data_IF_912170753381
#
_entry.id   IF_912170753381
#
_cell.length_a   1.000
_cell.length_b   1.000
_cell.length_c   1.000
_cell.angle_alpha   90.00
_cell.angle_beta   90.00
_cell.angle_gamma   90.00
#
_symmetry.space_group_name_H-M   'P 1'
#
loop_
_entity.id
_entity.type
_entity.pdbx_description
1 polymer ?
#
# COMPACT_ATOMS: atom_id res chain seq x y z
N UNK A 1 19.75 14.11 -14.28
CA UNK A 1 19.24 15.32 -14.11
C UNK A 1 17.46 14.93 -13.94
N UNK A 2 17.04 14.85 -12.74
CA UNK A 2 15.44 15.05 -12.36
C UNK A 2 15.19 16.20 -12.50
N UNK A 3 13.90 17.28 -12.92
CA UNK A 3 13.88 18.10 -13.17
C UNK A 3 13.59 18.90 -12.37
N UNK A 4 13.98 19.83 -11.79
CA UNK A 4 13.85 20.69 -10.09
C UNK A 4 12.31 20.47 -10.09
N UNK A 5 11.27 20.83 -10.62
CA UNK A 5 9.81 21.04 -10.63
C UNK A 5 9.50 19.53 -10.09
N UNK A 6 10.19 18.76 -10.41
CA UNK A 6 9.98 17.04 -9.28
C UNK A 6 10.17 16.91 -8.29
N UNK A 7 11.22 17.83 -7.72
CA UNK A 7 12.45 17.74 -6.57
C UNK A 7 11.37 18.71 -6.00
N UNK A 8 10.81 19.83 -6.14
CA UNK A 8 9.61 20.58 -5.42
C UNK A 8 8.68 20.08 -5.17
N UNK A 9 8.22 19.07 -5.98
CA UNK A 9 6.78 19.04 -5.86
C UNK A 9 7.04 17.53 -4.60
N UNK A 10 8.01 16.98 -5.08
CA UNK A 10 8.45 15.98 -3.48
C UNK A 10 8.51 16.26 -2.21
N UNK A 11 8.92 17.38 -2.77
CA UNK A 11 9.47 17.98 -1.24
C UNK A 11 8.05 18.72 -0.27
N UNK A 12 7.04 19.04 -1.40
CA UNK A 12 6.03 20.08 -0.93
C UNK A 12 4.86 18.92 -0.24
N UNK A 13 5.22 17.65 -0.99
CA UNK A 13 4.31 16.08 -0.53
C UNK A 13 4.79 15.86 0.88
N UNK A 14 6.45 15.85 0.76
CA UNK A 14 6.99 15.62 2.46
C UNK A 14 6.65 16.64 3.38
N UNK A 15 6.57 17.93 2.92
CA UNK A 15 6.12 18.81 4.06
C UNK A 15 4.95 19.38 4.21
N UNK A 16 4.12 18.66 3.72
CA UNK A 16 2.42 18.91 3.94
C UNK A 16 1.93 17.28 4.38
N UNK A 17 2.70 16.22 4.61
CA UNK A 17 2.52 14.91 4.90
C UNK A 17 0.93 14.80 5.42
N UNK A 18 1.09 15.67 6.79
CA UNK A 18 -0.18 15.63 7.34
C UNK A 18 -1.50 16.50 7.34
N UNK A 19 -1.45 17.27 6.27
CA UNK A 19 -2.58 18.06 5.64
C UNK A 19 -3.24 16.85 4.33
N UNK A 20 -1.95 16.33 3.70
CA UNK A 20 -2.43 15.07 2.75
C UNK A 20 -3.04 14.20 3.33
N UNK A 21 -2.08 13.50 4.29
CA UNK A 21 -2.52 12.37 4.61
C UNK A 21 -3.88 12.43 6.32
N UNK A 22 -4.30 13.49 6.43
CA UNK A 22 -4.57 13.98 7.65
C UNK A 22 -3.87 13.16 9.07
N UNK A 23 -2.40 13.12 8.74
CA UNK A 23 -2.15 12.33 10.00
C UNK A 23 -1.82 10.66 10.22
N UNK A 24 -2.91 10.20 9.11
CA UNK A 24 -2.93 8.95 9.69
C UNK A 24 -1.55 8.36 8.57
N UNK A 25 -1.08 7.23 9.28
CA UNK A 25 -0.10 6.49 8.18
C UNK A 25 -1.00 5.32 8.12
N UNK A 26 -1.05 4.92 7.08
CA UNK A 26 -1.56 3.34 6.91
C UNK A 26 -0.33 2.32 6.72
N UNK A 27 -0.25 1.74 7.17
CA UNK A 27 0.87 0.23 6.71
C UNK A 27 0.14 -0.83 6.38
N UNK A 28 0.57 -0.87 5.07
CA UNK A 28 -0.17 -2.45 4.46
C UNK A 28 0.47 -3.89 5.36
N UNK A 29 -0.49 -4.78 5.80
CA UNK A 29 0.01 -5.65 6.33
C UNK A 29 0.64 -6.79 5.38
N UNK A 30 1.48 -7.78 5.97
CA UNK A 30 2.02 -8.88 4.43
C UNK A 30 0.33 -9.72 4.50
N UNK A 31 0.18 -10.31 3.24
CA UNK A 31 -0.81 -11.23 2.73
C UNK A 31 -0.62 -12.45 3.28
N UNK A 32 -1.63 -12.89 4.05
CA UNK A 32 -1.49 -14.45 4.98
C UNK A 32 -2.70 -15.02 3.51
N UNK A 33 -2.03 -16.68 3.03
CA UNK A 33 -2.95 -17.15 2.26
C UNK A 33 -2.13 -18.81 2.67
N UNK A 34 -3.08 -19.98 2.42
CA UNK A 34 -2.89 -21.53 3.11
C UNK A 34 -1.68 -21.38 4.50
N UNK A 35 -2.00 -20.67 4.97
CA UNK A 35 -1.33 -20.78 6.25
C UNK A 35 -0.14 -20.03 6.54
N UNK A 36 0.24 -19.43 5.27
CA UNK A 36 1.79 -19.08 5.18
C UNK A 36 1.49 -17.39 4.78
N UNK A 37 2.47 -16.66 5.77
CA UNK A 37 2.50 -15.02 5.27
C UNK A 37 3.77 -15.28 3.73
N UNK A 38 2.94 -14.23 3.12
CA UNK A 38 3.41 -14.03 1.96
C UNK A 38 4.64 -13.04 1.78
N UNK A 39 6.19 -13.30 1.63
CA UNK A 39 6.92 -12.52 1.90
C UNK A 39 7.27 -11.66 0.28
N UNK A 40 8.74 -11.06 0.46
CA UNK A 40 8.98 -10.43 -1.20
C UNK A 40 9.24 -11.18 -2.43
N UNK A 41 9.50 -12.39 -1.82
CA UNK A 41 9.65 -13.34 -3.04
C UNK A 41 8.49 -14.02 -3.75
N UNK A 42 7.75 -14.19 -2.78
CA UNK A 42 6.41 -14.69 -2.93
C UNK A 42 5.75 -14.03 -4.27
N UNK A 43 5.57 -12.36 -3.78
CA UNK A 43 4.78 -11.23 -3.79
C UNK A 43 5.45 -10.84 -5.15
N UNK A 44 7.00 -10.69 -5.63
CA UNK A 44 7.57 -10.55 -6.92
C UNK A 44 6.68 -11.77 -7.90
N UNK A 45 5.98 -13.09 -7.74
CA UNK A 45 5.73 -14.17 -8.50
C UNK A 45 4.24 -13.86 -8.44
N UNK A 46 3.56 -12.72 -8.08
CA UNK A 46 2.12 -13.04 -8.28
C UNK A 46 1.69 -11.56 -8.98
N UNK A 47 0.50 -11.52 -9.27
CA UNK A 47 -0.07 -10.70 -9.74
C UNK A 47 -0.90 -9.39 -8.60
N UNK A 48 -0.37 -8.45 -8.66
CA UNK A 48 -0.79 -7.19 -7.73
C UNK A 48 -1.92 -6.54 -8.21
N UNK A 49 -2.72 -5.84 -7.76
CA UNK A 49 -3.64 -5.02 -8.39
C UNK A 49 -3.71 -3.70 -7.02
N UNK A 50 -3.83 -2.65 -7.77
CA UNK A 50 -4.07 -1.59 -6.71
C UNK A 50 -5.98 -1.78 -6.86
N UNK A 51 -6.52 -1.34 -4.80
CA UNK A 51 -7.60 -1.69 -4.25
C UNK A 51 -7.85 -0.36 -3.65
N UNK A 52 -8.33 0.80 -4.14
CA UNK A 52 -9.33 1.28 -3.60
C UNK A 52 -10.06 1.14 -2.01
N UNK A 53 -9.47 1.73 -1.07
CA UNK A 53 -10.31 1.64 0.39
C UNK A 53 -10.40 2.63 1.23
N UNK A 54 -11.52 2.76 1.76
CA UNK A 54 -11.53 4.10 2.61
C UNK A 54 -11.57 3.74 4.44
N UNK A 55 -10.63 4.51 4.72
CA UNK A 55 -9.75 4.14 6.52
C UNK A 55 -10.33 5.57 6.73
N UNK A 56 -11.12 5.41 8.00
CA UNK A 56 -11.49 6.60 8.99
C UNK A 56 -12.20 8.02 8.11
N UNK A 57 -13.03 7.55 6.89
CA UNK A 57 -13.09 8.37 6.12
C UNK A 57 -12.35 9.19 4.78
N UNK A 58 -10.93 8.21 5.21
CA UNK A 58 -10.08 8.65 3.91
C UNK A 58 -9.57 8.03 2.73
N UNK A 59 -9.56 8.50 1.37
CA UNK A 59 -9.15 7.13 0.45
C UNK A 59 -8.25 6.69 0.21
N UNK A 60 -7.75 5.25 0.52
CA UNK A 60 -6.46 4.89 0.67
C UNK A 60 -6.42 4.06 -0.49
N UNK A 61 -4.99 4.05 -1.16
CA UNK A 61 -4.77 2.82 -2.65
C UNK A 61 -4.16 1.75 -2.15
N UNK A 62 -4.74 0.76 -1.68
CA UNK A 62 -3.39 -0.55 -0.87
C UNK A 62 -3.67 -1.49 -2.46
N UNK A 63 -3.01 -2.74 -2.06
CA UNK A 63 -2.53 -3.92 -2.79
C UNK A 63 -3.60 -4.67 -2.58
N UNK A 64 -3.99 -5.53 -3.60
CA UNK A 64 -4.57 -6.85 -3.54
C UNK A 64 -3.49 -7.45 -4.20
N UNK A 65 -3.32 -8.95 -3.75
CA UNK A 65 -2.66 -9.88 -4.20
C UNK A 65 -3.22 -11.50 -4.42
N UNK A 66 -2.50 -11.61 -5.55
CA UNK A 66 -3.18 -13.69 -5.51
C UNK A 66 -2.18 -14.11 -4.82
N UNK A 67 -2.58 -15.41 -4.60
CA UNK A 67 -1.91 -16.45 -4.15
C UNK A 67 -1.24 -17.20 -4.88
N UNK A 68 -0.04 -17.43 -5.37
CA UNK A 68 0.68 -17.68 -6.01
C UNK A 68 0.73 -19.50 -6.31
N UNK A 69 0.11 -20.23 -4.91
CA UNK A 69 -0.12 -21.53 -4.66
C UNK A 69 -1.52 -21.59 -4.66
N UNK A 70 -2.51 -20.90 -4.20
CA UNK A 70 -3.82 -21.34 -4.68
C UNK A 70 -4.35 -20.51 -5.63
N UNK A 71 -3.89 -19.50 -5.93
CA UNK A 71 -4.84 -18.56 -6.80
C UNK A 71 -6.05 -17.59 -6.45
N UNK A 72 -5.74 -17.73 -5.41
CA UNK A 72 -6.71 -16.90 -4.58
C UNK A 72 -6.89 -15.69 -4.26
N UNK A 73 -7.10 -14.50 -4.63
CA UNK A 73 -7.15 -13.34 -4.36
C UNK A 73 -7.26 -12.93 -2.94
N UNK A 74 -6.43 -12.11 -2.38
CA UNK A 74 -6.58 -11.43 -1.13
C UNK A 74 -6.20 -9.90 -0.99
N UNK A 75 -7.56 -10.11 -0.30
CA UNK A 75 -7.83 -8.52 -0.43
C UNK A 75 -6.67 -7.78 0.40
N UNK A 76 -6.82 -6.63 0.63
CA UNK A 76 -5.28 -5.82 1.27
C UNK A 76 -6.05 -5.69 2.60
N UNK A 77 -4.52 -5.89 3.90
CA UNK A 77 -5.36 -5.76 4.94
C UNK A 77 -4.22 -4.96 5.35
N UNK A 78 -4.19 -4.01 7.21
CA UNK A 78 -3.87 -3.09 6.93
C UNK A 78 -4.04 -2.44 8.24
N UNK A 79 -2.64 -1.74 8.60
CA UNK A 79 -2.82 -1.38 10.79
C UNK A 79 -2.67 0.32 10.18
N UNK A 80 -3.62 0.86 11.19
CA UNK A 80 -3.09 2.41 11.46
C UNK A 80 -2.67 3.17 12.76
N UNK A 81 -1.18 3.17 12.71
CA UNK A 81 -0.85 3.52 13.44
C UNK A 81 -1.02 4.86 13.58
N UNK A 82 -1.59 5.57 14.81
CA UNK A 82 -1.56 6.70 15.35
C UNK A 82 -0.54 7.61 16.30
#
# INVERSE_FOLDING_TARGET
>A
MQPIEEIQRKLFVLRNYEAVFKGTIVRQMKPVCCGQELGLGELLKTMVRPADVEIDGNPFTLFEVTCPTCGQSIPPQWDIRA
#
